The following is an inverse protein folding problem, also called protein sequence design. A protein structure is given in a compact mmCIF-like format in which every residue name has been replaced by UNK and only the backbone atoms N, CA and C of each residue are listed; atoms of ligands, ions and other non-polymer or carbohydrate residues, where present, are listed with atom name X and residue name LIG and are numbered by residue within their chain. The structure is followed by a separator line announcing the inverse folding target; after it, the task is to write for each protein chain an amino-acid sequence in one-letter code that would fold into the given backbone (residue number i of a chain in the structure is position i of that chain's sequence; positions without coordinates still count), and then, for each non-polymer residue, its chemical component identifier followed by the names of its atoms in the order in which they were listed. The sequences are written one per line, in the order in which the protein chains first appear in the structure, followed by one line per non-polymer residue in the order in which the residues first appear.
data_IF_733584241753
#
_entry.id   IF_733584241753
#
_cell.length_a   1.000
_cell.length_b   1.000
_cell.length_c   1.000
_cell.angle_alpha   90.00
_cell.angle_beta   90.00
_cell.angle_gamma   90.00
#
_symmetry.space_group_name_H-M   'P 1'
#
loop_
_entity.id
_entity.type
_entity.pdbx_description
1 polymer ?
#
# COMPACT_ATOMS: atom_id res chain seq x y z
N UNK A 1 -12.40 -57.20 -59.49
CA UNK A 1 -13.22 -56.53 -58.61
C UNK A 1 -14.04 -56.23 -57.40
N UNK A 2 -14.09 -57.38 -56.38
CA UNK A 2 -14.20 -57.44 -55.19
C UNK A 2 -13.56 -56.76 -53.95
N UNK A 3 -12.17 -56.63 -54.17
CA UNK A 3 -11.18 -56.58 -53.43
C UNK A 3 -10.93 -55.32 -53.10
N UNK A 4 -10.59 -54.34 -54.64
CA UNK A 4 -10.61 -52.54 -54.28
C UNK A 4 -12.01 -51.94 -53.58
N UNK A 5 -13.00 -52.77 -53.75
CA UNK A 5 -14.36 -51.92 -53.16
C UNK A 5 -14.39 -52.35 -52.04
N UNK A 6 -13.93 -53.13 -51.01
CA UNK A 6 -13.45 -53.55 -49.62
C UNK A 6 -12.43 -52.71 -48.88
N UNK A 7 -11.22 -52.07 -50.10
CA UNK A 7 -10.20 -51.04 -49.64
C UNK A 7 -10.90 -49.59 -49.63
N UNK A 8 -11.80 -49.52 -50.67
CA UNK A 8 -11.78 -47.60 -50.36
C UNK A 8 -13.35 -47.64 -49.49
N UNK A 9 -13.73 -49.01 -48.77
CA UNK A 9 -14.65 -48.77 -47.43
C UNK A 9 -13.97 -49.24 -46.25
N UNK A 10 -13.05 -49.21 -45.99
CA UNK A 10 -12.28 -49.47 -44.65
C UNK A 10 -11.21 -48.11 -44.78
N UNK A 11 -10.85 -47.88 -45.41
CA UNK A 11 -9.26 -46.85 -45.38
C UNK A 11 -10.09 -45.82 -45.22
N UNK A 12 -11.25 -45.05 -45.30
CA UNK A 12 -11.44 -43.31 -44.89
C UNK A 12 -11.56 -43.34 -43.49
N UNK A 13 -12.49 -44.47 -42.47
CA UNK A 13 -13.12 -44.44 -41.33
C UNK A 13 -11.48 -44.64 -40.27
N UNK A 14 -10.71 -45.70 -40.88
CA UNK A 14 -9.16 -45.59 -40.36
C UNK A 14 -8.65 -44.45 -40.47
N UNK A 15 -8.46 -44.01 -41.70
CA UNK A 15 -8.09 -42.44 -41.94
C UNK A 15 -8.81 -41.30 -40.86
N UNK A 16 -9.84 -41.55 -40.58
CA UNK A 16 -10.58 -40.62 -39.95
C UNK A 16 -10.52 -40.77 -38.28
N UNK A 17 -9.93 -41.84 -38.03
CA UNK A 17 -9.57 -42.03 -36.50
C UNK A 17 -8.20 -41.93 -36.26
N UNK A 18 -7.04 -42.22 -37.49
CA UNK A 18 -5.62 -41.40 -37.32
C UNK A 18 -5.79 -39.96 -36.83
N UNK A 19 -6.85 -39.25 -38.08
CA UNK A 19 -6.84 -37.76 -37.98
C UNK A 19 -7.23 -37.60 -37.03
N UNK A 20 -8.13 -37.89 -36.08
CA UNK A 20 -8.96 -37.65 -34.65
C UNK A 20 -7.77 -37.84 -33.82
N UNK A 21 -7.12 -38.68 -33.61
CA UNK A 21 -5.81 -39.21 -32.60
C UNK A 21 -5.19 -38.20 -32.69
N UNK A 22 -4.51 -37.65 -34.03
CA UNK A 22 -3.45 -36.77 -34.32
C UNK A 22 -4.26 -35.21 -34.20
N UNK A 23 -5.24 -34.62 -34.16
CA UNK A 23 -5.61 -33.70 -34.11
C UNK A 23 -6.33 -33.32 -32.35
N UNK A 24 -6.74 -34.79 -31.57
CA UNK A 24 -6.52 -35.26 -30.02
C UNK A 24 -5.21 -35.08 -29.69
N UNK A 25 -4.16 -35.43 -29.86
CA UNK A 25 -2.88 -35.04 -29.81
C UNK A 25 -2.10 -33.71 -29.93
N UNK A 26 -2.79 -32.81 -30.97
CA UNK A 26 -2.28 -31.73 -31.22
C UNK A 26 -3.29 -30.70 -30.86
N UNK A 27 -4.29 -31.01 -30.19
CA UNK A 27 -4.86 -29.55 -28.92
C UNK A 27 -3.86 -30.09 -27.72
N UNK A 28 -2.79 -29.10 -28.07
CA UNK A 28 -2.15 -28.76 -26.83
C UNK A 28 -2.95 -28.64 -25.79
N UNK A 29 -1.79 -29.84 -24.82
CA UNK A 29 -2.36 -29.95 -23.30
C UNK A 29 -2.44 -28.66 -22.89
N UNK A 30 -3.68 -27.98 -22.22
CA UNK A 30 -3.34 -26.37 -21.72
C UNK A 30 -2.63 -26.53 -20.89
N UNK A 31 -1.66 -26.08 -20.46
CA UNK A 31 -0.82 -25.24 -20.17
C UNK A 31 -1.06 -26.03 -18.65
N UNK A 32 -0.80 -27.16 -17.79
CA UNK A 32 -1.21 -27.71 -17.21
C UNK A 32 -0.68 -26.73 -15.75
N UNK A 33 -0.90 -25.72 -15.56
CA UNK A 33 -0.35 -24.70 -14.51
C UNK A 33 -1.21 -24.29 -13.40
N UNK A 34 -2.20 -24.52 -13.78
CA UNK A 34 -3.39 -23.56 -13.10
C UNK A 34 -3.84 -24.59 -11.13
N UNK A 35 -3.66 -26.15 -11.76
CA UNK A 35 -3.75 -26.91 -10.91
C UNK A 35 -2.55 -27.91 -9.65
N UNK A 36 -1.42 -27.29 -10.54
CA UNK A 36 -0.17 -28.15 -9.62
C UNK A 36 -0.31 -27.11 -7.79
N UNK A 37 -0.16 -25.90 -8.27
CA UNK A 37 -0.24 -24.96 -7.10
C UNK A 37 -1.10 -24.87 -6.44
N UNK A 38 -1.97 -25.53 -6.17
CA UNK A 38 -3.32 -25.45 -5.40
C UNK A 38 -2.99 -27.06 -4.55
N UNK A 39 -2.65 -27.96 -4.93
CA UNK A 39 -2.31 -29.16 -4.81
C UNK A 39 -1.20 -29.30 -4.02
N UNK A 40 0.09 -28.49 -4.45
CA UNK A 40 1.22 -28.40 -3.12
C UNK A 40 0.49 -27.22 -1.84
N UNK A 41 -0.49 -26.27 -1.96
CA UNK A 41 -0.89 -25.71 -1.03
C UNK A 41 -1.50 -26.13 -0.40
N UNK A 42 -2.11 -27.67 -0.80
CA UNK A 42 -3.12 -28.37 -0.07
C UNK A 42 -2.54 -29.64 0.64
N UNK A 43 -1.17 -29.68 0.32
CA UNK A 43 -0.43 -30.95 1.11
C UNK A 43 0.61 -29.87 1.84
N UNK A 44 0.92 -29.13 1.84
CA UNK A 44 1.56 -27.83 2.76
C UNK A 44 0.99 -28.09 3.68
N UNK A 45 -0.36 -27.99 3.81
CA UNK A 45 -1.58 -27.37 4.88
C UNK A 45 -1.87 -29.11 5.92
N UNK A 46 -1.54 -30.51 4.89
CA UNK A 46 -2.21 -31.32 5.32
C UNK A 46 -0.69 -31.75 6.29
N UNK A 47 0.43 -31.72 5.61
CA UNK A 47 1.72 -31.66 6.41
C UNK A 47 1.74 -31.04 7.71
N UNK A 48 1.39 -29.42 7.58
CA UNK A 48 1.24 -28.98 9.20
C UNK A 48 0.37 -29.33 9.94
N UNK A 49 -1.12 -29.81 9.37
CA UNK A 49 -1.94 -30.07 10.14
C UNK A 49 -1.55 -31.57 10.99
N UNK A 50 -0.80 -32.78 10.37
CA UNK A 50 -0.41 -33.93 10.60
C UNK A 50 0.90 -34.16 11.01
N UNK A 51 1.90 -33.25 11.33
CA UNK A 51 3.29 -33.66 11.17
C UNK A 51 3.97 -32.74 11.87
N UNK A 52 3.28 -31.52 12.32
CA UNK A 52 3.73 -30.35 12.85
C UNK A 52 3.60 -30.78 14.54
N UNK A 53 4.89 -30.67 15.39
CA UNK A 53 5.63 -30.92 16.39
C UNK A 53 3.59 -30.53 17.77
N UNK A 54 3.78 -29.24 17.05
CA UNK A 54 2.59 -28.86 18.19
C UNK A 54 1.19 -28.83 17.57
N UNK A 55 -0.25 -28.61 17.81
CA UNK A 55 -1.61 -28.38 17.32
C UNK A 55 -1.79 -26.80 17.38
N UNK A 56 -1.48 -26.70 15.78
CA UNK A 56 -1.92 -24.97 15.52
C UNK A 56 -3.48 -24.74 15.14
N UNK A 57 -3.56 -23.52 15.52
CA UNK A 57 -4.89 -23.28 14.83
C UNK A 57 -4.91 -23.11 13.23
N UNK A 58 -6.15 -23.76 12.78
CA UNK A 58 -6.05 -23.80 11.12
C UNK A 58 -6.41 -22.82 10.96
N UNK A 59 -7.27 -21.57 11.56
CA UNK A 59 -7.28 -20.08 11.34
C UNK A 59 -6.92 -19.24 11.08
N UNK A 60 -5.64 -19.36 12.10
CA UNK A 60 -4.26 -18.37 12.00
C UNK A 60 -3.22 -19.04 11.04
N UNK A 61 -3.38 -19.98 10.61
CA UNK A 61 -2.79 -20.78 9.54
C UNK A 61 -2.71 -20.33 8.24
N UNK A 62 -4.25 -19.98 8.08
CA UNK A 62 -5.08 -19.75 7.11
C UNK A 62 -4.08 -18.18 6.55
N UNK A 63 -4.75 -17.35 8.06
CA UNK A 63 -4.56 -15.96 7.77
C UNK A 63 -3.28 -15.53 7.40
N UNK A 64 -1.89 -16.44 8.25
CA UNK A 64 -0.49 -16.53 7.59
C UNK A 64 -0.28 -16.80 6.08
N UNK A 65 -1.30 -17.93 5.77
CA UNK A 65 -0.74 -17.81 4.05
C UNK A 65 -1.27 -16.44 3.44
N UNK A 66 -2.24 -15.94 3.56
CA UNK A 66 -3.26 -15.48 2.76
C UNK A 66 -2.45 -13.77 2.94
N UNK A 67 -1.93 -13.19 4.45
CA UNK A 67 -1.22 -12.17 4.51
C UNK A 67 0.09 -12.98 3.62
N UNK A 68 0.78 -13.75 4.09
CA UNK A 68 2.11 -14.26 2.54
C UNK A 68 1.63 -13.93 1.29
N UNK A 69 1.17 -14.24 0.59
CA UNK A 69 0.47 -14.04 -0.40
C UNK A 69 0.13 -13.04 -1.09
N UNK A 70 -0.75 -12.30 -0.32
CA UNK A 70 -1.15 -11.04 -0.73
C UNK A 70 -0.09 -9.84 -0.44
N UNK A 71 0.76 -9.90 0.86
CA UNK A 71 2.04 -8.68 0.84
C UNK A 71 3.06 -9.37 -0.22
N UNK A 72 3.37 -9.89 -0.94
CA UNK A 72 4.24 -10.47 -2.18
C UNK A 72 3.82 -9.76 -3.28
N UNK A 73 2.64 -9.95 -3.51
CA UNK A 73 1.88 -8.98 -4.98
C UNK A 73 3.14 -7.05 -5.27
N UNK A 74 2.48 -6.51 -3.73
CA UNK A 74 3.09 -5.18 -3.87
C UNK A 74 3.26 -4.65 -2.18
N UNK A 75 3.65 -3.11 -2.18
CA UNK A 75 3.55 -2.87 -0.85
C UNK A 75 2.18 -2.37 -0.69
N UNK A 76 1.24 -2.22 -1.18
CA UNK A 76 -0.36 -1.62 -0.93
C UNK A 76 -1.44 -2.90 -0.66
N UNK A 77 -0.95 -4.05 -1.28
CA UNK A 77 -1.67 -5.35 -1.35
C UNK A 77 -1.61 -5.94 -0.03
N UNK A 78 -2.78 -6.32 0.60
CA UNK A 78 -2.75 -6.99 2.34
C UNK A 78 -4.04 -7.74 2.18
N UNK A 79 -3.75 -8.46 3.31
CA UNK A 79 -5.07 -9.36 3.81
C UNK A 79 -5.33 -8.69 5.67
N UNK A 80 -6.51 -8.23 5.40
CA UNK A 80 -6.26 -8.10 6.81
C UNK A 80 -7.71 -8.89 6.99
N UNK A 81 -7.47 -9.11 8.52
CA UNK A 81 -8.73 -10.27 9.54
C UNK A 81 -9.92 -9.24 9.52
N UNK A 82 -10.44 -10.19 10.31
CA UNK A 82 -11.98 -9.03 10.59
C UNK A 82 -11.47 -8.12 11.80
N UNK A 83 -10.82 -8.38 12.59
CA UNK A 83 -10.68 -7.18 13.64
C UNK A 83 -9.52 -6.16 13.30
N UNK A 84 -8.98 -6.61 12.46
CA UNK A 84 -7.80 -5.37 11.70
C UNK A 84 -8.56 -4.74 10.71
N UNK A 85 -9.66 -5.10 10.14
CA UNK A 85 -10.30 -4.67 9.06
C UNK A 85 -11.29 -3.77 9.42
N UNK A 86 -12.55 -4.14 10.82
CA UNK A 86 -13.23 -3.34 11.59
C UNK A 86 -11.99 -2.16 11.98
N UNK A 87 -11.16 -2.34 12.63
CA UNK A 87 -10.33 -0.91 12.88
C UNK A 87 -10.00 0.01 11.96
N UNK A 88 -9.80 -0.67 10.70
CA UNK A 88 -9.30 0.27 9.43
C UNK A 88 -10.34 0.72 8.93
N UNK A 89 -11.60 0.71 9.16
CA UNK A 89 -12.67 1.05 8.59
C UNK A 89 -13.31 2.19 9.50
N UNK A 90 -13.36 1.87 11.08
CA UNK A 90 -13.47 3.04 11.88
C UNK A 90 -12.26 4.28 11.72
N UNK A 91 -10.84 3.90 11.26
CA UNK A 91 -9.80 5.23 11.16
C UNK A 91 -10.47 5.76 10.03
N UNK A 92 -10.83 5.30 9.15
CA UNK A 92 -11.22 5.87 7.41
C UNK A 92 -12.79 6.65 7.60
N UNK A 93 -13.78 6.47 8.81
CA UNK A 93 -14.86 7.20 9.04
C UNK A 93 -14.91 8.59 9.84
N UNK A 94 -13.80 8.52 10.75
CA UNK A 94 -13.29 9.30 11.78
C UNK A 94 -11.80 9.98 11.43
N UNK A 95 -11.61 11.31 12.54
CA UNK A 95 -10.54 12.18 11.96
C UNK A 95 -9.73 10.92 12.88
N UNK A 96 -8.73 10.89 12.51
CA UNK A 96 -8.05 10.00 13.43
C UNK A 96 -6.81 10.28 13.62
N UNK A 97 -6.17 10.25 14.94
CA UNK A 97 -4.89 11.16 15.57
C UNK A 97 -4.13 9.83 15.24
N UNK A 98 -2.83 10.46 14.87
CA UNK A 98 -1.96 10.26 14.32
C UNK A 98 -0.39 10.48 15.11
N UNK A 99 0.85 9.86 14.55
CA UNK A 99 2.05 10.37 14.90
C UNK A 99 2.83 11.39 14.40
N UNK A 100 2.32 11.25 13.07
CA UNK A 100 2.72 12.52 12.63
C UNK A 100 4.09 11.65 11.74
N UNK A 101 4.68 10.13 11.95
CA UNK A 101 5.24 9.56 10.87
C UNK A 101 4.54 8.89 9.53
N UNK A 102 5.80 9.08 8.21
CA UNK A 102 4.79 7.94 7.42
C UNK A 102 6.06 7.07 7.44
N UNK A 103 5.54 5.93 7.12
CA UNK A 103 6.02 4.91 6.84
C UNK A 103 6.25 4.21 5.36
N UNK A 104 7.12 3.43 4.74
CA UNK A 104 7.24 2.71 3.67
C UNK A 104 7.67 0.81 4.28
N UNK A 105 7.22 0.26 3.30
CA UNK A 105 7.59 -1.55 3.58
C UNK A 105 7.42 -2.06 2.55
N UNK A 106 8.62 -2.54 2.02
CA UNK A 106 8.82 -3.71 1.06
C UNK A 106 8.53 -5.16 1.72
N UNK A 107 7.86 -5.76 0.46
CA UNK A 107 7.56 -7.33 0.99
C UNK A 107 9.11 -8.04 1.57
N UNK A 108 8.87 -8.50 2.72
CA UNK A 108 9.62 -9.47 3.78
C UNK A 108 10.53 -8.23 4.23
N UNK A 109 10.80 -6.68 3.76
CA UNK A 109 11.15 -5.49 5.04
C UNK A 109 10.98 -5.67 6.57
N UNK A 110 11.26 -4.59 7.26
CA UNK A 110 10.66 -3.93 8.15
C UNK A 110 10.23 -2.42 7.60
N UNK A 111 8.96 -1.94 8.17
CA UNK A 111 8.74 -0.16 7.96
C UNK A 111 9.50 0.29 8.17
N UNK A 112 10.03 1.13 7.19
CA UNK A 112 10.82 2.35 7.35
C UNK A 112 10.04 3.62 7.21
N UNK A 113 10.67 4.34 7.87
CA UNK A 113 9.99 5.65 7.80
C UNK A 113 10.40 6.57 6.98
N UNK A 114 9.42 7.08 5.98
CA UNK A 114 9.48 7.73 4.21
C UNK A 114 10.17 9.11 5.30
N UNK A 115 9.19 9.95 5.94
CA UNK A 115 9.29 11.09 6.47
C UNK A 115 8.58 11.38 7.63
N UNK A 116 8.77 12.40 8.32
CA UNK A 116 8.09 12.65 9.81
C UNK A 116 7.50 14.12 9.50
N UNK A 117 6.17 14.21 9.67
CA UNK A 117 5.76 15.63 9.60
C UNK A 117 6.42 16.47 10.54
N UNK A 118 6.75 17.97 10.43
CA UNK A 118 7.56 18.58 11.51
C UNK A 118 6.16 19.00 12.49
N UNK A 119 6.67 19.08 13.94
CA UNK A 119 6.29 19.43 14.75
C UNK A 119 5.11 18.32 15.48
N UNK A 120 5.17 17.50 14.85
CA UNK A 120 4.38 15.80 14.99
C UNK A 120 5.03 14.98 16.51
N UNK A 121 3.90 14.83 16.53
CA UNK A 121 4.39 13.41 17.91
C UNK A 121 5.88 12.65 17.74
N UNK A 122 5.69 12.46 16.71
CA UNK A 122 6.30 11.53 16.00
C UNK A 122 8.51 12.33 16.44
N UNK A 123 8.02 13.59 14.99
CA UNK A 123 9.33 14.72 15.52
C UNK A 123 9.46 14.87 16.67
N UNK A 124 8.96 14.79 18.01
CA UNK A 124 9.25 15.44 19.32
C UNK A 124 9.83 14.02 19.95
N UNK A 125 9.62 12.96 19.73
CA UNK A 125 9.94 11.83 20.02
C UNK A 125 11.66 11.62 19.30
N UNK A 126 11.59 12.20 17.96
CA UNK A 126 13.00 11.97 17.71
C UNK A 126 12.95 10.73 16.56
N UNK A 127 12.16 10.68 16.12
CA UNK A 127 11.88 9.21 15.16
C UNK A 127 12.24 10.51 14.00
N UNK A 128 12.98 9.80 13.02
CA UNK A 128 13.88 10.26 11.61
C UNK A 128 13.22 9.67 10.47
N UNK A 129 13.92 10.16 9.37
CA UNK A 129 13.54 9.60 8.07
C UNK A 129 14.68 8.59 8.11
N UNK A 130 14.54 7.48 7.79
CA UNK A 130 15.61 6.37 7.43
C UNK A 130 15.62 4.92 8.71
N UNK A 131 14.68 5.67 9.72
CA UNK A 131 14.52 4.74 11.02
C UNK A 131 13.91 3.44 10.38
N UNK A 132 14.25 2.44 11.38
CA UNK A 132 13.31 0.92 10.96
C UNK A 132 12.80 0.86 11.92
N UNK A 133 11.59 0.58 11.76
CA UNK A 133 9.98 -0.09 13.00
C UNK A 133 10.36 -1.30 12.92
N UNK A 134 10.96 -2.24 14.25
CA UNK A 134 11.17 -3.73 14.68
C UNK A 134 10.10 -4.34 15.10
N UNK A 135 9.30 -3.11 15.91
CA UNK A 135 7.86 -3.89 16.98
C UNK A 135 7.11 -2.55 16.97
N UNK A 136 5.62 -2.56 16.98
CA UNK A 136 4.78 -2.11 17.47
C UNK A 136 4.32 -2.66 18.50
N UNK A 137 3.94 -2.47 20.16
CA UNK A 137 3.72 -2.76 21.18
C UNK A 137 3.78 -4.11 21.53
N UNK A 138 5.15 -3.69 20.80
CA UNK A 138 6.17 -5.07 21.59
C UNK A 138 5.80 -6.32 20.94
N UNK A 139 5.17 -6.37 19.27
CA UNK A 139 4.92 -7.56 18.71
C UNK A 139 5.71 -6.50 17.22
N UNK A 140 6.56 -7.94 16.94
CA UNK A 140 7.34 -7.87 15.70
C UNK A 140 6.43 -7.61 14.30
N UNK A 141 7.15 -6.30 13.60
CA UNK A 141 6.71 -5.43 12.75
C UNK A 141 6.91 -6.39 11.48
N UNK A 142 7.97 -7.00 11.22
CA UNK A 142 8.18 -8.44 9.99
C UNK A 142 6.75 -9.07 9.77
N UNK A 143 5.95 -9.06 10.13
CA UNK A 143 5.04 -9.96 9.50
C UNK A 143 3.93 -8.96 9.04
N UNK A 144 4.18 -7.86 9.88
CA UNK A 144 2.62 -7.08 9.51
C UNK A 144 2.75 -6.49 7.73
N UNK A 145 1.99 -6.36 7.26
CA UNK A 145 1.96 -5.57 6.26
C UNK A 145 2.10 -3.78 6.23
N UNK A 146 1.87 -3.14 4.68
CA UNK A 146 2.33 -1.54 5.30
C UNK A 146 0.90 -1.23 5.96
N UNK A 147 -0.24 -1.32 5.37
CA UNK A 147 -1.43 -0.70 5.60
C UNK A 147 -1.68 -1.40 7.38
N UNK A 148 -1.31 -2.64 7.83
CA UNK A 148 -1.33 -3.33 8.89
C UNK A 148 -0.22 -2.13 9.94
N UNK A 149 0.60 -1.84 9.47
CA UNK A 149 1.98 -1.22 10.48
C UNK A 149 1.57 0.05 10.61
N UNK A 150 0.98 0.45 9.84
CA UNK A 150 0.08 2.08 9.38
C UNK A 150 -0.93 2.50 10.10
N UNK A 151 -1.87 1.09 10.67
CA UNK A 151 -2.71 1.37 11.61
C UNK A 151 -2.32 1.22 12.99
N UNK A 152 -1.02 1.04 13.42
CA UNK A 152 -0.64 1.42 14.44
C UNK A 152 -0.09 2.71 15.02
N UNK A 153 0.07 3.55 14.04
CA UNK A 153 0.41 4.55 14.19
C UNK A 153 -0.83 6.00 13.89
N UNK A 154 -1.98 4.79 13.92
CA UNK A 154 -3.41 6.01 14.01
C UNK A 154 -3.91 5.59 15.44
N UNK A 155 -4.56 6.24 15.69
CA UNK A 155 -5.81 5.73 16.66
C UNK A 155 -6.70 6.73 16.52
N UNK A 156 -8.19 6.37 17.80
CA UNK A 156 -9.15 7.26 17.76
C UNK A 156 -9.32 7.43 19.12
N UNK A 157 -8.69 6.98 19.70
CA UNK A 157 -8.54 7.42 21.32
C UNK A 157 -6.56 8.45 21.39
N UNK A 158 -6.74 8.47 20.72
CA UNK A 158 -5.33 8.81 21.04
C UNK A 158 -4.17 8.55 22.40
N UNK A 159 -4.27 7.21 22.57
CA UNK A 159 -3.02 6.55 23.15
C UNK A 159 -1.88 6.27 22.42
N UNK A 160 -0.82 6.49 23.53
CA UNK A 160 0.48 6.62 22.65
C UNK A 160 0.89 4.75 21.77
N UNK A 161 1.85 4.96 20.98
CA UNK A 161 2.17 3.85 20.26
C UNK A 161 3.58 3.55 21.47
N UNK A 162 3.88 2.18 21.66
CA UNK A 162 5.08 1.88 21.75
C UNK A 162 5.92 1.35 20.18
N UNK A 163 7.15 1.92 20.05
CA UNK A 163 7.93 1.45 18.81
C UNK A 163 9.30 1.27 19.47
N UNK A 164 9.50 -0.06 18.73
CA UNK A 164 10.86 -0.28 18.87
C UNK A 164 11.76 0.02 17.67
N UNK A 165 12.83 0.95 17.34
CA UNK A 165 13.22 1.38 16.03
C UNK A 165 14.77 1.13 16.45
N UNK A 166 15.24 0.72 15.32
CA UNK A 166 16.33 0.80 14.83
C UNK A 166 17.27 2.06 13.82
N UNK A 167 18.49 2.80 14.26
CA UNK A 167 18.54 3.90 13.72
C UNK A 167 20.02 3.49 13.74
N UNK A 168 20.87 2.68 12.19
CA UNK A 168 22.36 2.89 12.49
C UNK A 168 21.96 1.32 12.82
N UNK A 169 23.20 1.83 13.96
CA UNK A 169 23.85 0.77 14.65
C UNK A 169 23.07 0.32 16.22
N UNK A 170 22.00 1.92 16.58
CA UNK A 170 21.10 2.15 17.86
C UNK A 170 19.95 1.78 17.71
N UNK A 171 19.34 1.15 18.76
CA UNK A 171 18.35 0.38 19.21
C UNK A 171 17.66 1.18 20.18
N UNK A 172 16.47 1.70 20.16
CA UNK A 172 15.57 3.07 20.77
C UNK A 172 14.14 2.69 21.14
N UNK A 173 13.62 2.53 22.14
CA UNK A 173 12.04 2.15 22.63
C UNK A 173 11.50 3.55 22.86
N UNK A 174 10.30 4.01 21.95
CA UNK A 174 9.91 5.33 21.83
C UNK A 174 8.56 5.13 22.25
N UNK A 175 7.94 5.50 23.03
CA UNK A 175 6.60 5.93 23.30
C UNK A 175 6.38 7.50 22.87
N UNK A 176 5.57 6.88 21.35
CA UNK A 176 4.81 8.21 20.81
C UNK A 176 2.96 8.50 21.02
N UNK A 177 3.12 9.82 21.47
CA UNK A 177 1.69 10.04 21.54
C UNK A 177 0.80 10.28 19.93
N UNK A 178 -0.19 9.92 19.98
CA UNK A 178 -1.14 10.05 18.76
C UNK A 178 -2.03 11.20 19.02
N UNK A 179 -1.77 12.28 17.88
CA UNK A 179 -2.33 13.99 18.14
C UNK A 179 -3.50 13.86 16.98
N UNK A 180 -4.67 14.56 16.87
CA UNK A 180 -5.26 15.18 15.84
C UNK A 180 -4.49 16.16 14.95
N UNK A 181 -3.99 15.77 13.87
CA UNK A 181 -2.97 16.68 13.29
C UNK A 181 -3.60 17.46 12.59
N UNK A 182 -3.50 19.20 13.68
CA UNK A 182 -3.98 19.92 13.32
C UNK A 182 -2.70 21.05 12.17
N UNK A 183 -2.21 19.91 11.36
CA UNK A 183 -1.24 20.68 10.36
C UNK A 183 -1.79 21.60 9.09
N UNK A 184 -1.95 22.87 8.85
CA UNK A 184 -1.87 23.37 7.64
C UNK A 184 -1.63 22.96 6.88
N UNK A 185 -2.58 22.34 5.41
CA UNK A 185 -2.82 21.78 4.36
C UNK A 185 -1.28 21.84 3.28
N UNK A 186 -1.37 23.72 3.52
CA UNK A 186 -0.31 24.18 2.95
C UNK A 186 0.16 25.59 3.55
N UNK A 187 1.33 26.00 3.64
CA UNK A 187 1.75 26.95 3.87
C UNK A 187 2.88 28.21 2.67
N UNK A 188 2.63 28.90 3.33
CA UNK A 188 3.20 30.29 2.39
C UNK A 188 4.78 30.92 2.71
N UNK A 189 5.96 30.83 2.04
CA UNK A 189 6.79 31.52 2.45
C UNK A 189 7.30 32.32 0.92
N UNK A 190 7.42 34.19 1.38
CA UNK A 190 8.00 35.04 0.23
C UNK A 190 9.37 34.42 -0.10
N UNK A 191 9.75 34.79 -1.40
CA UNK A 191 10.82 34.64 -1.23
C UNK A 191 11.32 35.45 -2.57
N UNK A 192 12.72 36.38 -2.98
CA UNK A 192 13.06 37.48 -3.31
C UNK A 192 13.32 37.33 -4.93
N UNK A 193 13.70 36.22 -5.21
CA UNK A 193 13.83 35.26 -6.79
C UNK A 193 12.72 35.02 -7.55
N UNK A 194 11.42 34.49 -6.67
CA UNK A 194 10.51 34.12 -7.08
C UNK A 194 9.25 34.77 -6.79
N UNK A 195 7.54 34.15 -7.26
CA UNK A 195 6.81 34.79 -6.11
C UNK A 195 6.52 34.33 -5.39
N UNK A 196 7.45 33.47 -4.13
CA UNK A 196 7.41 32.67 -2.92
C UNK A 196 7.57 31.29 -3.35
N UNK A 197 7.16 30.58 -2.09
CA UNK A 197 7.25 29.01 -2.47
C UNK A 197 5.73 28.71 -1.53
N UNK A 198 5.22 27.98 -2.36
CA UNK A 198 3.69 27.14 -1.79
C UNK A 198 3.89 26.07 -1.52
N UNK A 199 4.40 25.49 0.09
CA UNK A 199 4.35 24.21 0.30
C UNK A 199 3.28 23.73 0.43
N UNK A 200 3.10 22.68 -0.04
CA UNK A 200 1.87 21.65 0.11
C UNK A 200 2.19 20.38 1.03
N UNK A 201 1.63 20.41 2.28
CA UNK A 201 1.65 19.31 3.42
C UNK A 201 1.02 17.96 2.93
N UNK A 202 -0.57 18.81 2.62
CA UNK A 202 -1.32 17.54 3.01
C UNK A 202 -2.59 17.73 1.93
N UNK A 203 -3.06 16.44 1.11
CA UNK A 203 -4.13 16.73 0.02
C UNK A 203 -5.76 16.02 0.62
N UNK A 204 -5.75 16.48 1.93
CA UNK A 204 -6.63 15.81 2.73
C UNK A 204 -7.62 16.82 2.63
N UNK A 205 -8.86 16.87 2.44
CA UNK A 205 -9.96 17.18 2.07
C UNK A 205 -10.44 18.52 2.63
N UNK A 206 -10.55 19.48 1.74
CA UNK A 206 -10.37 21.10 2.10
C UNK A 206 -9.27 21.46 1.97
N UNK A 207 -8.09 21.24 1.64
CA UNK A 207 -6.87 21.55 1.21
C UNK A 207 -7.17 22.45 0.10
N UNK A 208 -7.40 22.53 -1.09
CA UNK A 208 -7.91 23.66 -2.22
C UNK A 208 -8.55 24.38 -1.80
N UNK A 209 -9.64 24.92 -0.76
CA UNK A 209 -10.51 25.41 -0.48
C UNK A 209 -9.43 26.20 0.65
N UNK A 210 -8.51 25.72 1.33
CA UNK A 210 -8.18 26.57 2.33
C UNK A 210 -6.85 27.25 1.36
N UNK A 211 -6.13 26.51 0.38
CA UNK A 211 -5.31 27.50 -0.24
C UNK A 211 -5.71 28.36 -1.37
N UNK A 212 -7.07 28.14 -1.39
CA UNK A 212 -7.71 29.27 -2.35
C UNK A 212 -8.03 30.28 -1.34
N UNK A 213 -8.69 30.56 -0.47
CA UNK A 213 -8.58 31.85 0.61
C UNK A 213 -7.42 32.31 1.38
N UNK A 214 -6.86 31.26 2.31
CA UNK A 214 -5.82 31.72 2.65
C UNK A 214 -4.72 32.07 2.03
N UNK A 215 -4.23 31.80 0.84
CA UNK A 215 -2.81 31.94 0.54
C UNK A 215 -2.81 32.66 -0.63
N UNK A 216 -3.81 31.92 -1.62
CA UNK A 216 -3.74 32.86 -3.28
C UNK A 216 -4.09 33.92 -2.75
N UNK A 217 -4.38 34.83 -2.36
CA UNK A 217 -4.37 36.57 -2.29
C UNK A 217 -3.20 36.52 -1.79
N UNK A 218 -2.72 36.28 -0.76
CA UNK A 218 -0.96 36.77 -0.42
C UNK A 218 -0.36 36.76 -1.47
N UNK A 219 0.09 35.64 -2.15
CA UNK A 219 0.48 35.24 -3.56
C UNK A 219 0.33 35.93 -4.21
N UNK A 220 -0.99 36.87 -4.96
CA UNK A 220 -1.04 37.67 -5.74
C UNK A 220 -0.56 39.34 -5.26
N UNK A 221 -0.74 39.65 -4.05
CA UNK A 221 -0.27 40.74 -3.34
C UNK A 221 0.64 41.04 -3.51
N UNK A 222 1.82 40.20 -3.20
CA UNK A 222 3.69 39.98 -3.44
C UNK A 222 4.49 39.45 -4.54
N UNK A 223 3.40 39.08 -5.28
CA UNK A 223 4.41 38.44 -6.05
C UNK A 223 3.97 39.14 -7.16
N UNK A 224 5.70 39.51 -7.92
CA UNK A 224 6.32 40.41 -8.90
C UNK A 224 4.91 40.22 -10.27
N UNK A 225 5.34 40.96 -11.30
CA UNK A 225 4.23 40.55 -12.18
C UNK A 225 5.31 39.53 -13.03
N UNK A 226 4.81 38.32 -13.91
CA UNK A 226 5.39 37.25 -14.32
C UNK A 226 6.53 36.75 -13.69
N UNK A 227 6.70 36.62 -12.20
CA UNK A 227 7.45 35.56 -11.70
C UNK A 227 6.94 34.46 -11.31
N UNK A 228 7.82 33.24 -11.35
CA UNK A 228 7.27 32.02 -11.19
C UNK A 228 6.99 31.32 -10.17
N UNK A 229 6.04 30.44 -9.38
CA UNK A 229 5.45 30.10 -8.26
C UNK A 229 6.27 29.40 -8.27
N UNK A 230 6.91 28.81 -6.92
CA UNK A 230 7.64 27.48 -6.58
C UNK A 230 6.63 26.92 -5.93
N UNK A 231 6.18 25.37 -5.84
CA UNK A 231 5.25 24.79 -5.57
C UNK A 231 5.92 23.69 -4.94
N UNK A 232 6.21 23.53 -3.87
CA UNK A 232 6.91 22.32 -2.87
C UNK A 232 5.71 21.36 -2.29
N UNK A 233 6.14 20.05 -2.96
CA UNK A 233 4.75 18.75 -2.84
C UNK A 233 5.86 18.06 -1.86
N UNK A 234 7.37 18.47 -1.65
CA UNK A 234 8.09 17.59 -0.20
C UNK A 234 7.17 17.36 0.71
N UNK A 235 7.17 16.56 0.88
CA UNK A 235 6.45 15.41 2.01
C UNK A 235 4.79 15.74 2.26
N UNK A 236 4.49 15.73 0.84
CA UNK A 236 2.96 15.59 0.69
C UNK A 236 2.80 14.51 0.36
N UNK A 237 2.58 13.64 1.67
CA UNK A 237 2.22 11.83 1.26
C UNK A 237 1.16 11.38 1.17
N UNK A 238 0.41 12.11 1.97
CA UNK A 238 -1.33 11.99 2.62
C UNK A 238 -2.20 12.64 1.89
N UNK A 239 -3.21 12.34 1.57
CA UNK A 239 -4.25 12.76 1.05
C UNK A 239 -5.38 12.15 -0.19
N UNK A 240 -5.92 12.99 -0.84
CA UNK A 240 -6.75 12.01 -2.01
C UNK A 240 -6.40 12.63 -3.65
N UNK A 241 -6.70 11.85 -4.61
CA UNK A 241 -6.47 12.07 -5.85
C UNK A 241 -7.63 13.48 -6.31
N UNK A 242 -8.66 13.10 -5.71
CA UNK A 242 -9.75 14.16 -5.80
C UNK A 242 -9.63 15.71 -5.50
N UNK A 243 -8.67 15.47 -4.23
CA UNK A 243 -8.46 16.56 -4.17
C UNK A 243 -7.19 17.24 -4.50
N UNK A 244 -6.08 16.47 -5.02
CA UNK A 244 -4.69 16.88 -5.71
C UNK A 244 -5.70 17.64 -6.98
N UNK A 245 -6.49 16.78 -7.77
CA UNK A 245 -7.09 17.79 -8.79
C UNK A 245 -7.72 19.14 -7.94
N UNK A 246 -8.07 19.33 -7.46
CA UNK A 246 -8.65 20.47 -6.83
C UNK A 246 -8.16 21.79 -6.82
N UNK A 247 -6.83 21.12 -5.78
CA UNK A 247 -5.36 21.81 -5.65
C UNK A 247 -4.80 22.09 -7.40
N UNK A 248 -4.97 21.27 -8.16
CA UNK A 248 -3.91 21.76 -9.07
C UNK A 248 -4.80 22.89 -10.31
N UNK A 249 -6.61 22.56 -10.10
CA UNK A 249 -6.77 23.32 -10.70
C UNK A 249 -6.95 25.02 -10.50
N UNK A 250 -6.40 25.16 -9.10
CA UNK A 250 -6.12 26.47 -8.77
C UNK A 250 -5.34 27.66 -9.69
N UNK A 251 -4.65 26.58 -10.32
CA UNK A 251 -3.59 27.16 -11.68
C UNK A 251 -3.25 26.75 -13.20
N UNK A 252 -4.19 25.90 -13.27
CA UNK A 252 -4.56 25.41 -14.09
C UNK A 252 -5.66 26.18 -14.97
N UNK A 253 -5.59 26.72 -16.34
CA UNK A 253 -6.80 27.80 -17.06
C UNK A 253 -7.74 26.51 -17.44
N UNK A 254 -9.21 26.43 -17.47
CA UNK A 254 -9.97 25.48 -18.25
C UNK A 254 -9.76 26.19 -19.71
N UNK A 255 -9.13 24.69 -20.47
CA UNK A 255 -8.84 24.60 -22.16
C UNK A 255 -10.66 25.02 -22.49
N UNK A 256 -10.83 26.09 -22.87
CA UNK A 256 -11.72 26.77 -23.73
C UNK A 256 -12.25 25.53 -24.82
#
# INVERSE_FOLDING_TARGET
MKKNRLLLLVLPPVLGLFLAWEIGALRGRPARSGGQDFDLLQKVMALIKNDYVEEKNPVETMDGALKGLLNSLDPASCYLDRKTTGRYLEIQKAEARDTGAVIYKAYGGFPQVLFVHDNSPAAKNGIKTGDTITEFEGRSAAPMSLTEASLYLKDNAGTPVKLKVIREADTMDLSVERTFRLAEAASFSANKDTAGILSVRSLRAGAAAEIRKNILPTIKSQAPAKAALIVDLRECAEGTVAEAQKVLNLFLRSEQ
#
